data_IF_933201386972
#
_entry.id   IF_933201386972
#
_cell.length_a   1.000
_cell.length_b   1.000
_cell.length_c   1.000
_cell.angle_alpha   90.00
_cell.angle_beta   90.00
_cell.angle_gamma   90.00
#
_symmetry.space_group_name_H-M   'P 1'
#
loop_
_entity.id
_entity.type
_entity.pdbx_description
1 polymer ?
#
# COMPACT_ATOMS: atom_id res chain seq x y z
N UNK A 1 -14.24 -12.69 27.13
CA UNK A 1 -13.96 -11.57 26.69
C UNK A 1 -13.85 -10.65 27.93
N UNK A 2 -13.14 -9.67 28.09
CA UNK A 2 -13.35 -8.19 28.71
C UNK A 2 -13.73 -6.73 27.71
N UNK A 3 -14.79 -6.61 27.90
CA UNK A 3 -15.39 -5.34 26.91
C UNK A 3 -14.77 -4.05 27.49
N UNK A 4 -14.17 -3.16 27.17
CA UNK A 4 -13.16 -2.36 26.74
C UNK A 4 -13.94 -1.21 26.37
N UNK A 5 -14.50 -0.02 27.65
CA UNK A 5 -15.15 1.16 27.19
C UNK A 5 -14.03 2.07 26.14
N UNK A 6 -13.99 1.85 24.97
CA UNK A 6 -13.33 2.99 24.05
C UNK A 6 -13.89 3.04 22.35
N UNK A 7 -14.19 4.26 22.14
CA UNK A 7 -15.16 4.54 20.83
C UNK A 7 -13.93 4.18 19.53
N UNK A 8 -14.46 2.94 18.76
CA UNK A 8 -13.30 3.10 17.53
C UNK A 8 -13.44 4.33 17.12
N UNK A 9 -12.05 4.17 16.45
CA UNK A 9 -11.34 5.43 15.60
C UNK A 9 -11.11 6.35 16.19
N UNK A 10 -11.25 6.32 17.91
CA UNK A 10 -10.55 7.86 18.49
C UNK A 10 -9.18 7.58 18.92
N UNK A 11 -8.59 8.72 19.33
CA UNK A 11 -7.00 8.44 19.25
C UNK A 11 -7.07 7.26 20.86
N UNK A 12 -7.94 7.38 21.55
CA UNK A 12 -7.72 6.92 22.93
C UNK A 12 -7.71 4.99 22.33
N UNK A 13 -8.50 5.08 21.52
CA UNK A 13 -8.44 3.77 20.52
C UNK A 13 -7.19 3.09 20.06
N UNK A 14 -6.62 4.27 19.14
CA UNK A 14 -5.25 3.87 18.47
C UNK A 14 -4.41 3.66 20.15
N UNK A 15 -4.30 4.64 20.77
CA UNK A 15 -3.52 4.21 21.88
C UNK A 15 -3.83 2.84 22.83
N UNK A 16 -4.89 2.33 22.78
CA UNK A 16 -5.24 1.16 23.11
C UNK A 16 -4.86 0.20 21.97
N UNK A 17 -5.10 0.18 20.99
CA UNK A 17 -4.46 -0.98 20.09
C UNK A 17 -3.34 -1.03 19.73
N UNK A 18 -2.65 -0.11 20.50
CA UNK A 18 -0.61 -0.18 20.70
C UNK A 18 -0.17 -1.33 21.52
N UNK A 19 -1.31 -1.43 22.84
CA UNK A 19 -0.49 -2.21 23.82
C UNK A 19 -1.11 -3.66 23.90
N UNK A 20 -1.08 -4.25 22.50
CA UNK A 20 -1.55 -5.33 22.34
C UNK A 20 -1.83 -5.87 20.84
N UNK A 21 -1.63 -6.66 20.60
CA UNK A 21 -2.29 -7.71 19.11
C UNK A 21 -3.44 -7.46 18.84
N UNK A 22 -4.19 -6.49 17.76
CA UNK A 22 -5.25 -6.73 17.79
C UNK A 22 -5.90 -7.58 16.20
N UNK A 23 -6.89 -8.00 16.62
CA UNK A 23 -7.42 -8.91 15.18
C UNK A 23 -6.98 -8.53 13.39
N UNK A 24 -6.85 -7.07 13.18
CA UNK A 24 -6.74 -7.03 11.93
C UNK A 24 -4.87 -7.32 11.79
N UNK A 25 -4.14 -7.55 13.09
CA UNK A 25 -2.86 -7.69 12.42
C UNK A 25 -2.63 -9.42 12.19
N UNK A 26 -3.75 -10.04 12.71
CA UNK A 26 -3.46 -11.26 12.22
C UNK A 26 -3.09 -12.04 10.78
N UNK A 27 -3.62 -11.24 9.93
CA UNK A 27 -3.12 -11.91 8.71
C UNK A 27 -1.59 -11.06 8.17
N UNK A 28 -1.27 -9.80 8.59
CA UNK A 28 0.23 -9.44 9.00
C UNK A 28 1.12 -10.54 9.40
N UNK A 29 1.08 -10.76 10.59
CA UNK A 29 1.93 -11.34 11.23
C UNK A 29 2.17 -12.64 10.88
N UNK A 30 0.98 -13.37 9.84
CA UNK A 30 1.00 -14.67 9.41
C UNK A 30 1.45 -14.40 8.22
N UNK A 31 2.12 -13.37 7.79
CA UNK A 31 2.84 -13.00 6.30
C UNK A 31 2.06 -13.45 5.55
N UNK A 32 0.42 -13.23 5.33
CA UNK A 32 -0.37 -13.70 3.94
C UNK A 32 -1.33 -12.40 3.63
N UNK A 33 -0.72 -10.82 4.64
CA UNK A 33 -1.02 -9.52 3.86
C UNK A 33 -0.48 -9.23 2.85
N UNK A 34 -1.09 -8.53 1.46
CA UNK A 34 -0.32 -7.90 0.78
C UNK A 34 0.01 -6.20 1.20
N UNK A 35 -0.16 -6.15 2.32
CA UNK A 35 -0.40 -4.57 2.57
C UNK A 35 0.83 -4.25 3.28
N UNK A 36 1.07 -4.55 4.35
CA UNK A 36 1.95 -4.87 5.32
C UNK A 36 3.02 -5.91 5.58
N UNK A 37 4.18 -6.05 6.15
CA UNK A 37 5.45 -7.09 6.41
C UNK A 37 4.59 -7.23 7.79
N UNK A 38 5.62 -8.11 8.77
CA UNK A 38 5.94 -8.69 9.86
C UNK A 38 6.56 -6.96 10.32
N UNK A 39 7.70 -7.26 9.86
CA UNK A 39 8.82 -6.18 10.36
C UNK A 39 8.16 -4.59 10.50
N UNK A 40 7.55 -4.52 8.55
CA UNK A 40 6.71 -2.94 8.65
C UNK A 40 5.82 -2.86 9.65
N UNK A 41 4.89 -3.72 10.24
CA UNK A 41 4.01 -3.90 11.81
C UNK A 41 4.45 -3.67 13.38
N UNK A 42 6.05 -4.22 12.79
CA UNK A 42 6.73 -4.26 14.29
C UNK A 42 7.47 -3.05 14.75
N UNK A 43 7.70 -2.50 13.78
CA UNK A 43 8.09 -0.77 13.59
C UNK A 43 7.26 -0.23 13.36
N UNK A 44 6.33 0.11 13.15
CA UNK A 44 5.15 1.04 13.33
C UNK A 44 4.50 0.78 14.95
N UNK A 45 4.18 -0.08 15.37
CA UNK A 45 3.87 -0.37 17.00
C UNK A 45 5.20 0.29 17.89
N UNK A 46 6.01 -0.38 17.78
CA UNK A 46 7.51 0.30 18.49
C UNK A 46 7.80 1.69 18.29
N UNK A 47 6.92 2.63 17.29
CA UNK A 47 7.05 3.77 17.18
C UNK A 47 8.49 4.32 16.38
N UNK A 48 9.28 3.13 15.75
CA UNK A 48 10.59 3.81 14.90
C UNK A 48 9.86 3.94 13.62
N UNK A 49 8.87 3.26 13.10
CA UNK A 49 8.27 4.24 11.56
C UNK A 49 7.71 4.26 11.61
N UNK A 50 7.01 5.44 11.20
CA UNK A 50 5.91 6.06 10.89
C UNK A 50 4.22 5.28 10.53
N UNK A 51 3.52 5.78 10.75
CA UNK A 51 2.17 4.92 10.45
C UNK A 51 1.58 5.44 9.40
N UNK A 52 1.44 4.74 8.29
CA UNK A 52 0.95 5.62 6.99
C UNK A 52 -0.62 6.45 7.59
N UNK A 53 -0.45 7.47 6.89
CA UNK A 53 -2.08 8.36 6.96
C UNK A 53 -2.56 7.62 6.07
N UNK A 54 -3.82 6.74 6.05
CA UNK A 54 -4.92 6.26 5.22
C UNK A 54 -6.35 7.54 5.26
N UNK A 55 -5.82 8.15 5.98
CA UNK A 55 -7.37 9.12 6.24
C UNK A 55 -8.01 9.69 5.22
N UNK A 56 -6.83 9.93 4.11
CA UNK A 56 -7.02 10.26 2.07
C UNK A 56 -7.20 9.33 1.45
N UNK A 57 -7.35 8.34 2.01
CA UNK A 57 -7.39 7.28 0.85
C UNK A 57 -9.18 7.22 1.03
N UNK A 58 -9.19 7.11 -0.57
CA UNK A 58 -10.83 6.76 -0.80
C UNK A 58 -11.67 5.62 -0.54
N UNK A 59 -10.57 4.43 -0.58
CA UNK A 59 -11.49 3.24 -0.33
C UNK A 59 -11.46 2.80 1.72
N UNK A 60 -10.50 3.77 1.86
CA UNK A 60 -10.85 3.38 3.44
C UNK A 60 -12.05 4.47 4.08
N UNK A 61 -12.01 5.52 3.19
CA UNK A 61 -13.78 6.18 3.66
C UNK A 61 -14.54 5.70 3.28
N UNK A 62 -14.35 5.16 1.69
CA UNK A 62 -15.60 4.22 1.88
C UNK A 62 -16.29 3.21 2.79
N UNK A 63 -15.09 2.19 3.11
CA UNK A 63 -15.09 1.27 4.27
C UNK A 63 -16.06 2.46 5.20
N UNK A 64 -15.60 3.37 5.85
CA UNK A 64 -15.89 3.91 6.79
C UNK A 64 -17.68 4.12 6.38
N UNK A 65 -18.10 4.77 5.43
CA UNK A 65 -19.50 5.10 5.12
C UNK A 65 -20.13 4.45 4.87
N UNK A 66 -19.80 2.88 4.53
CA UNK A 66 -20.85 2.02 4.22
C UNK A 66 -20.93 1.08 5.36
N UNK A 67 -20.20 0.17 6.43
CA UNK A 67 -19.89 -0.35 7.76
C UNK A 67 -21.07 -0.23 8.43
N UNK A 68 -21.50 1.00 8.70
CA UNK A 68 -23.25 1.35 9.25
C UNK A 68 -24.34 0.69 8.40
N UNK A 69 -24.37 0.89 7.27
CA UNK A 69 -25.50 -0.09 6.54
C UNK A 69 -25.53 -1.44 6.29
N UNK A 70 -23.96 -1.83 6.38
CA UNK A 70 -23.86 -3.59 5.82
C UNK A 70 -24.20 -3.69 7.49
N UNK A 71 -24.02 -3.60 8.50
CA UNK A 71 -24.10 -4.00 9.89
C UNK A 71 -25.52 -3.98 9.87
N UNK A 72 -26.23 -3.10 9.54
CA UNK A 72 -28.39 -2.58 9.70
C UNK A 72 -28.66 -3.82 8.61
N UNK A 73 -28.25 -4.24 7.16
CA UNK A 73 -28.14 -5.29 6.60
C UNK A 73 -28.44 -6.32 7.43
N UNK A 74 -26.74 -6.62 7.73
CA UNK A 74 -27.00 -8.03 8.76
C UNK A 74 -28.31 -7.96 9.70
N UNK A 75 -28.08 -7.14 10.59
CA UNK A 75 -29.19 -7.24 11.69
C UNK A 75 -30.43 -7.65 11.13
N UNK A 76 -31.02 -7.04 9.79
CA UNK A 76 -32.64 -7.20 9.34
C UNK A 76 -32.35 -8.58 8.96
N UNK A 77 -31.47 -8.80 8.20
CA UNK A 77 -31.71 -10.43 7.48
C UNK A 77 -31.47 -11.19 8.88
N UNK A 78 -30.63 -11.27 10.11
CA UNK A 78 -30.60 -12.19 10.85
C UNK A 78 -31.09 -12.42 11.97
N UNK A 79 -31.84 -11.05 12.12
CA UNK A 79 -32.84 -10.85 13.33
C UNK A 79 -32.71 -10.56 14.40
N UNK A 80 -31.21 -9.92 14.10
CA UNK A 80 -30.35 -9.67 15.61
C UNK A 80 -29.92 -8.10 15.51
N UNK A 81 -29.11 -8.18 17.18
CA UNK A 81 -28.53 -6.83 17.06
C UNK A 81 -26.89 -7.40 17.23
N UNK A 82 -26.41 -6.58 16.55
CA UNK A 82 -24.72 -6.72 16.29
C UNK A 82 -23.95 -5.48 17.07
N UNK A 83 -23.64 -5.22 18.27
CA UNK A 83 -23.12 -4.16 18.53
C UNK A 83 -21.35 -4.03 18.37
N UNK A 84 -20.99 -2.79 17.80
CA UNK A 84 -19.70 -1.92 17.95
C UNK A 84 -19.12 -1.84 19.31
N UNK A 85 -18.49 -2.95 19.40
CA UNK A 85 -17.41 -2.77 21.23
C UNK A 85 -15.80 -2.87 20.71
N UNK A 86 -15.00 -2.71 21.41
CA UNK A 86 -13.57 -3.18 22.20
C UNK A 86 -14.07 -4.18 22.83
N UNK A 87 -12.82 -4.96 22.75
CA UNK A 87 -12.49 -6.23 23.76
C UNK A 87 -11.20 -7.07 23.86
N UNK A 88 -11.01 -7.30 25.08
CA UNK A 88 -9.67 -8.24 25.13
C UNK A 88 -9.63 -9.53 25.59
N UNK A 89 -9.21 -10.42 25.08
CA UNK A 89 -9.34 -12.11 25.61
C UNK A 89 -9.01 -12.36 26.90
N UNK A 90 -10.13 -13.01 27.89
CA UNK A 90 -10.10 -13.25 29.48
C UNK A 90 -8.75 -13.99 29.35
N UNK A 91 -8.60 -14.61 28.75
CA UNK A 91 -7.15 -15.56 28.96
C UNK A 91 -5.81 -14.82 28.67
N UNK A 92 -5.56 -14.20 27.61
CA UNK A 92 -4.36 -13.42 27.72
C UNK A 92 -4.67 -11.92 27.09
N UNK A 93 -4.75 -10.28 27.81
CA UNK A 93 -4.89 -8.83 27.29
C UNK A 93 -4.08 -8.63 26.65
N UNK A 94 -3.02 -9.07 25.82
CA UNK A 94 -2.12 -8.59 24.98
C UNK A 94 -3.49 -8.80 23.59
N UNK A 95 -3.97 -10.23 23.70
CA UNK A 95 -4.52 -10.48 22.75
C UNK A 95 -6.44 -9.82 22.43
N UNK A 96 -6.79 -8.87 21.43
CA UNK A 96 -7.81 -8.00 21.44
C UNK A 96 -8.47 -7.33 20.49
N UNK A 97 -9.87 -7.23 20.34
CA UNK A 97 -10.25 -7.18 18.94
C UNK A 97 -10.95 -5.93 18.87
N UNK A 98 -11.40 -4.81 18.14
CA UNK A 98 -12.31 -4.26 17.64
C UNK A 98 -13.30 -5.02 16.72
N UNK A 99 -14.56 -5.20 17.24
CA UNK A 99 -15.74 -6.06 16.28
C UNK A 99 -16.55 -5.10 15.56
N UNK A 100 -16.42 -4.94 14.42
CA UNK A 100 -17.87 -4.06 14.03
C UNK A 100 -18.83 -4.71 14.46
N UNK A 101 -19.33 -5.86 14.38
CA UNK A 101 -20.41 -6.18 15.41
C UNK A 101 -20.07 -7.07 16.01
N UNK A 102 -20.72 -7.52 17.59
CA UNK A 102 -20.64 -8.66 18.38
C UNK A 102 -22.08 -9.18 18.48
N UNK A 103 -22.89 -10.02 18.45
CA UNK A 103 -23.95 -10.68 18.56
C UNK A 103 -24.38 -10.77 20.06
N UNK A 104 -25.29 -11.06 20.86
CA UNK A 104 -25.76 -11.52 21.89
C UNK A 104 -25.36 -12.77 22.39
N UNK A 105 -24.76 -13.58 21.67
CA UNK A 105 -24.73 -14.72 21.91
C UNK A 105 -22.85 -15.06 21.79
N UNK A 106 -22.13 -13.47 21.54
CA UNK A 106 -20.64 -13.99 21.16
C UNK A 106 -20.48 -13.89 19.89
N UNK A 107 -21.05 -14.02 18.70
CA UNK A 107 -20.50 -14.07 17.56
C UNK A 107 -20.26 -12.98 16.90
N UNK A 108 -18.91 -12.86 16.64
CA UNK A 108 -18.47 -11.84 16.06
C UNK A 108 -19.01 -11.46 14.56
N UNK A 109 -19.21 -10.24 13.65
CA UNK A 109 -19.43 -9.76 12.81
C UNK A 109 -18.59 -8.77 12.30
N UNK A 110 -17.95 -9.13 11.24
CA UNK A 110 -16.79 -8.70 10.62
C UNK A 110 -17.15 -8.12 9.23
N UNK A 111 -16.97 -6.91 8.94
CA UNK A 111 -17.21 -6.28 7.56
C UNK A 111 -16.46 -5.92 6.79
N UNK A 112 -16.41 -5.96 5.37
CA UNK A 112 -15.73 -5.40 4.41
C UNK A 112 -16.27 -4.93 3.35
N UNK A 113 -16.07 -3.66 2.90
CA UNK A 113 -17.09 -2.73 2.00
C UNK A 113 -15.68 -2.62 0.58
N UNK A 114 -15.33 -3.65 0.13
CA UNK A 114 -14.70 -3.60 -0.79
C UNK A 114 -14.58 -2.93 -2.23
N UNK A 115 -13.44 -2.42 -3.05
CA UNK A 115 -13.98 -2.42 -4.33
C UNK A 115 -14.75 -3.14 -4.99
N UNK A 116 -15.57 -2.57 -6.14
CA UNK A 116 -16.35 -3.27 -7.15
C UNK A 116 -15.52 -4.89 -7.76
N UNK A 117 -13.88 -4.60 -8.16
CA UNK A 117 -13.46 -6.02 -8.87
C UNK A 117 -12.76 -6.97 -7.76
N UNK A 118 -12.82 -6.42 -6.40
CA UNK A 118 -12.40 -7.26 -5.20
C UNK A 118 -13.79 -8.24 -4.70
N UNK A 119 -14.88 -7.74 -4.81
CA UNK A 119 -16.63 -7.63 -4.34
C UNK A 119 -16.30 -9.09 -5.09
N UNK A 120 -16.69 -8.54 -6.53
CA UNK A 120 -16.92 -9.78 -7.59
C UNK A 120 -15.66 -10.87 -7.60
N UNK A 121 -14.71 -10.95 -7.30
CA UNK A 121 -13.88 -12.05 -7.09
C UNK A 121 -14.25 -12.73 -5.22
N UNK A 122 -15.21 -11.96 -4.74
CA UNK A 122 -15.29 -12.47 -3.66
C UNK A 122 -16.66 -13.42 -4.03
N UNK A 123 -17.49 -12.58 -4.79
CA UNK A 123 -18.78 -13.23 -5.46
C UNK A 123 -18.11 -15.36 -6.26
N UNK A 124 -17.51 -14.81 -7.13
CA UNK A 124 -17.37 -15.36 -8.13
C UNK A 124 -16.65 -16.67 -7.11
N UNK A 125 -15.15 -16.33 -6.75
CA UNK A 125 -14.10 -17.44 -5.99
C UNK A 125 -14.81 -17.72 -4.71
N UNK A 126 -15.46 -16.93 -4.15
CA UNK A 126 -15.68 -17.68 -2.53
C UNK A 126 -14.97 -17.54 -1.67
N UNK A 127 -14.74 -18.73 -0.46
CA UNK A 127 -13.41 -19.13 -0.33
C UNK A 127 -12.43 -19.55 -1.00
N UNK A 128 -11.85 -19.41 -2.13
CA UNK A 128 -10.57 -19.18 -2.89
C UNK A 128 -10.64 -17.55 -2.81
N UNK A 129 -11.32 -16.52 -3.30
CA UNK A 129 -11.26 -15.33 -3.24
C UNK A 129 -9.94 -14.77 -2.48
N UNK A 130 -8.83 -13.73 -2.69
CA UNK A 130 -7.84 -12.76 -1.75
C UNK A 130 -8.75 -12.21 -0.74
N UNK A 131 -10.41 -12.19 -1.12
CA UNK A 131 -10.88 -11.28 0.13
C UNK A 131 -10.95 -12.42 1.36
N UNK A 132 -11.69 -13.76 1.13
CA UNK A 132 -11.86 -14.54 2.08
C UNK A 132 -10.54 -14.70 2.82
N UNK A 133 -9.78 -15.22 2.14
CA UNK A 133 -8.43 -15.45 2.75
C UNK A 133 -7.68 -14.54 3.42
N UNK A 134 -7.83 -13.72 2.90
CA UNK A 134 -6.95 -12.33 3.97
C UNK A 134 -7.52 -12.00 5.24
N UNK A 135 -9.12 -12.06 5.13
CA UNK A 135 -10.00 -11.28 6.29
C UNK A 135 -9.82 -12.75 7.44
N UNK A 136 -10.16 -14.42 7.29
CA UNK A 136 -10.33 -15.48 7.50
C UNK A 136 -9.53 -15.46 8.99
N UNK A 137 -8.29 -15.13 8.83
CA UNK A 137 -7.30 -15.21 10.50
C UNK A 137 -7.64 -14.08 11.24
N UNK A 138 -8.75 -13.04 10.53
CA UNK A 138 -8.89 -11.79 11.45
C UNK A 138 -10.20 -12.60 12.02
N UNK A 139 -11.64 -13.66 11.59
CA UNK A 139 -12.57 -13.67 12.15
C UNK A 139 -12.32 -14.88 12.86
N UNK A 140 -11.25 -15.51 12.45
CA UNK A 140 -10.59 -16.56 14.11
C UNK A 140 -10.15 -16.24 14.89
N UNK A 141 -9.39 -14.78 14.95
CA UNK A 141 -8.86 -14.15 16.30
C UNK A 141 -9.77 -13.60 16.75
N UNK A 142 -10.93 -12.66 16.19
CA UNK A 142 -12.41 -12.16 17.14
C UNK A 142 -13.02 -13.55 17.89
N UNK A 143 -12.99 -14.43 16.98
CA UNK A 143 -14.03 -15.70 17.73
C UNK A 143 -13.19 -16.63 19.11
N UNK A 144 -11.93 -16.16 19.07
CA UNK A 144 -10.90 -16.41 19.56
C UNK A 144 -11.10 -15.72 21.30
N UNK A 145 -11.25 -13.96 20.92
CA UNK A 145 -11.02 -13.18 21.98
C UNK A 145 -12.70 -13.15 22.39
N UNK A 146 -13.77 -13.69 22.01
CA UNK A 146 -14.95 -13.35 22.05
C UNK A 146 -15.06 -15.12 22.71
N UNK A 147 -14.42 -15.82 22.70
CA UNK A 147 -14.71 -17.05 23.14
C UNK A 147 -16.60 -17.72 22.71
N UNK A 148 -16.43 -17.20 21.18
CA UNK A 148 -17.21 -18.16 20.49
C UNK A 148 -17.20 -19.72 19.45
N UNK A 149 -18.14 -19.77 19.16
CA UNK A 149 -18.10 -20.93 18.37
C UNK A 149 -17.93 -20.09 16.45
N UNK A 150 -18.38 -19.62 16.35
CA UNK A 150 -17.88 -19.03 14.89
C UNK A 150 -18.81 -17.63 14.94
N UNK A 151 -18.07 -17.16 14.15
CA UNK A 151 -18.18 -15.71 13.46
C UNK A 151 -18.46 -15.62 12.08
N UNK A 152 -19.07 -14.19 11.88
CA UNK A 152 -19.41 -14.00 10.46
C UNK A 152 -18.62 -12.51 9.79
N UNK A 153 -18.00 -13.30 8.23
CA UNK A 153 -17.48 -12.26 7.32
C UNK A 153 -18.31 -12.13 6.54
N UNK A 154 -18.66 -10.48 6.44
CA UNK A 154 -19.71 -10.11 5.40
C UNK A 154 -19.09 -9.19 4.47
N UNK A 155 -18.93 -9.43 3.03
CA UNK A 155 -18.54 -8.37 1.92
C UNK A 155 -20.14 -7.87 1.65
N UNK A 156 -19.70 -6.21 1.88
CA UNK A 156 -20.46 -5.32 1.60
C UNK A 156 -20.60 -4.57 0.02
N UNK A 157 -21.15 -4.24 -0.82
CA UNK A 157 -21.27 -3.46 -1.82
C UNK A 157 -22.55 -2.91 -2.12
N UNK A 158 -22.74 -1.28 -2.43
CA UNK A 158 -24.02 -0.59 -2.26
C UNK A 158 -24.77 -1.52 -3.53
N UNK A 159 -24.11 -1.61 -5.04
CA UNK A 159 -25.10 -1.89 -5.90
C UNK A 159 -25.37 -3.55 -6.30
N UNK A 160 -24.62 -4.58 -5.14
CA UNK A 160 -25.02 -5.77 -5.04
C UNK A 160 -25.60 -6.27 -3.59
N UNK A 161 -26.16 -7.50 -3.49
CA UNK A 161 -26.29 -8.67 -2.80
C UNK A 161 -25.41 -8.89 -2.06
N UNK A 162 -25.46 -8.62 -0.46
CA UNK A 162 -24.25 -8.82 0.21
C UNK A 162 -23.38 -10.52 0.16
N UNK A 163 -22.37 -10.29 0.59
CA UNK A 163 -21.69 -11.85 0.68
C UNK A 163 -21.63 -12.11 1.73
N UNK A 164 -22.32 -13.17 2.38
CA UNK A 164 -21.78 -13.29 4.02
C UNK A 164 -20.95 -14.96 3.88
N UNK A 165 -20.22 -15.23 4.67
CA UNK A 165 -19.25 -16.39 5.64
C UNK A 165 -20.02 -16.65 6.82
N UNK A 166 -20.64 -18.04 7.33
CA UNK A 166 -19.79 -18.44 8.06
C UNK A 166 -18.91 -19.02 8.80
N UNK A 167 -18.09 -18.77 9.62
CA UNK A 167 -17.00 -19.36 9.90
C UNK A 167 -17.28 -19.58 11.22
N UNK A 168 -16.52 -21.27 11.23
CA UNK A 168 -16.97 -21.62 12.40
C UNK A 168 -15.58 -21.95 13.10
N UNK A 169 -15.49 -21.77 14.54
CA UNK A 169 -14.12 -21.93 15.29
C UNK A 169 -13.07 -22.99 14.90
N UNK A 170 -12.43 -22.89 14.60
CA UNK A 170 -10.99 -23.85 14.04
C UNK A 170 -10.04 -23.87 14.98
N UNK A 171 -10.08 -24.52 16.37
CA UNK A 171 -8.99 -24.37 17.62
C UNK A 171 -7.46 -24.54 16.83
N UNK A 172 -7.50 -25.31 15.98
CA UNK A 172 -6.29 -25.79 15.77
C UNK A 172 -5.13 -24.86 15.08
N UNK A 173 -6.38 -23.49 14.00
CA UNK A 173 -5.69 -22.71 13.36
C UNK A 173 -5.45 -21.65 14.41
N UNK A 174 -6.63 -21.55 15.62
CA UNK A 174 -6.50 -20.03 16.56
C UNK A 174 -5.62 -20.80 17.03
N UNK A 175 -5.11 -21.86 17.46
CA UNK A 175 -3.76 -22.07 18.61
C UNK A 175 -2.88 -21.57 17.62
N UNK A 176 -2.18 -22.24 16.62
CA UNK A 176 -1.30 -21.76 15.79
C UNK A 176 -1.14 -20.07 15.18
N UNK A 177 -2.21 -19.58 15.27
CA UNK A 177 -2.33 -18.11 15.29
C UNK A 177 -1.57 -17.38 16.08
N UNK A 178 -2.76 -17.73 17.39
CA UNK A 178 -2.10 -17.00 18.71
C UNK A 178 -0.10 -17.38 19.10
N UNK A 179 -0.45 -18.40 19.13
CA UNK A 179 1.08 -18.74 19.35
C UNK A 179 2.00 -17.87 18.72
N UNK A 180 1.95 -17.37 16.98
CA UNK A 180 2.86 -16.78 16.35
C UNK A 180 2.07 -15.27 16.47
N UNK A 181 1.16 -14.92 17.23
CA UNK A 181 1.02 -13.48 17.45
C UNK A 181 1.15 -13.06 18.87
N UNK A 182 1.51 -14.29 19.68
CA UNK A 182 2.82 -14.04 20.96
C UNK A 182 4.18 -13.82 21.04
N UNK A 183 4.31 -15.10 19.77
CA UNK A 183 6.10 -14.89 19.14
C UNK A 183 6.27 -13.46 19.23
N UNK A 184 5.21 -12.59 18.08
CA UNK A 184 5.78 -11.61 17.23
C UNK A 184 5.49 -10.28 18.40
N UNK A 185 4.69 -10.30 19.63
CA UNK A 185 4.56 -9.60 20.64
C UNK A 185 5.66 -9.34 21.58
N UNK A 186 6.15 -10.85 21.80
CA UNK A 186 7.36 -10.76 22.55
C UNK A 186 8.81 -10.02 21.43
N UNK A 187 8.68 -10.12 19.88
CA UNK A 187 9.43 -9.06 19.54
C UNK A 187 9.28 -7.58 19.86
N UNK A 188 7.85 -7.47 19.75
CA UNK A 188 7.75 -6.14 20.35
C UNK A 188 7.93 -5.56 21.28
N UNK A 189 7.95 -6.31 22.83
CA UNK A 189 8.62 -5.92 23.90
C UNK A 189 10.14 -6.12 24.03
N UNK A 190 10.71 -6.99 23.52
CA UNK A 190 11.93 -7.01 23.17
C UNK A 190 13.38 -5.88 22.27
N UNK A 191 12.11 -5.45 21.66
CA UNK A 191 12.98 -4.67 20.09
C UNK A 191 13.61 -5.46 19.57
N UNK A 192 13.45 -6.88 19.23
CA UNK A 192 13.82 -7.50 18.31
C UNK A 192 13.26 -7.95 17.25
N UNK A 193 13.73 -6.95 15.81
CA UNK A 193 12.91 -7.06 14.41
C UNK A 193 12.72 -8.19 14.18
N UNK A 194 11.52 -8.37 13.53
CA UNK A 194 11.23 -9.64 12.75
C UNK A 194 12.26 -9.94 11.26
N UNK A 195 12.85 -10.56 10.79
CA UNK A 195 13.23 -10.46 9.23
C UNK A 195 12.58 -9.61 8.15
N UNK A 196 12.90 -8.80 7.52
CA UNK A 196 12.91 -7.62 6.54
C UNK A 196 12.83 -9.10 5.63
N UNK A 197 11.86 -8.47 4.83
CA UNK A 197 11.77 -9.15 3.42
C UNK A 197 11.74 -7.81 1.96
N UNK A 198 13.03 -8.60 1.40
CA UNK A 198 14.17 -8.14 0.42
C UNK A 198 12.95 -7.63 -0.75
N UNK A 199 11.93 -8.30 -1.10
CA UNK A 199 11.10 -7.42 -2.14
C UNK A 199 9.89 -6.77 -1.65
N UNK A 200 9.48 -6.66 -0.21
CA UNK A 200 8.06 -5.34 0.40
C UNK A 200 9.26 -4.66 0.89
N UNK A 201 10.04 -4.89 1.82
CA UNK A 201 10.32 -3.57 2.68
C UNK A 201 11.74 -2.91 2.40
N UNK A 202 11.65 -1.59 2.66
CA UNK A 202 13.21 -0.55 2.27
C UNK A 202 14.43 -1.11 3.03
N UNK A 203 14.80 -1.00 2.11
CA UNK A 203 16.64 -1.60 2.36
C UNK A 203 16.91 -0.40 3.00
N UNK A 204 17.81 -0.56 4.52
CA UNK A 204 18.45 0.60 5.06
C UNK A 204 19.81 -0.08 4.63
N UNK A 205 20.83 0.89 4.77
CA UNK A 205 21.84 0.64 4.74
C UNK A 205 23.01 0.45 6.44
N UNK A 206 23.62 -0.30 6.58
CA UNK A 206 24.02 -0.42 7.83
C UNK A 206 25.59 -0.21 7.82
N UNK A 207 26.25 0.33 8.78
CA UNK A 207 27.65 0.46 8.91
C UNK A 207 29.01 0.72 7.87
N UNK A 208 29.29 -0.21 7.07
CA UNK A 208 30.45 0.86 5.89
C UNK A 208 29.63 0.65 4.70
N UNK A 209 28.74 0.02 4.70
CA UNK A 209 27.67 -0.29 3.59
C UNK A 209 27.30 1.28 3.34
N UNK A 210 26.73 1.90 4.77
CA UNK A 210 25.82 3.23 4.82
C UNK A 210 26.79 4.47 4.82
N UNK A 211 28.31 4.14 4.93
CA UNK A 211 28.96 5.87 4.38
C UNK A 211 29.40 5.35 3.36
N UNK A 212 29.18 4.23 2.44
CA UNK A 212 29.63 4.69 0.92
C UNK A 212 28.26 5.11 0.67
N UNK A 213 26.97 4.61 0.61
CA UNK A 213 25.64 5.00 0.11
C UNK A 213 25.55 6.92 0.29
N UNK A 214 25.87 6.97 1.57
CA UNK A 214 25.62 8.49 1.87
C UNK A 214 27.10 9.26 1.11
N UNK A 215 27.76 8.94 0.55
CA UNK A 215 28.65 9.66 0.13
C UNK A 215 28.27 9.39 -1.47
N UNK A 216 27.64 8.27 -2.08
CA UNK A 216 27.47 8.46 -3.35
C UNK A 216 25.59 9.31 -3.44
N UNK A 217 24.83 9.08 -2.33
CA UNK A 217 23.88 10.35 -2.02
C UNK A 217 24.35 11.88 -2.23
N UNK A 218 25.19 12.39 -1.49
CA UNK A 218 25.74 13.77 -1.73
C UNK A 218 26.29 13.65 -2.97
N UNK A 219 26.92 13.11 -4.07
CA UNK A 219 27.35 13.30 -5.41
C UNK A 219 25.89 13.43 -6.11
N UNK A 220 25.34 12.63 -5.99
CA UNK A 220 23.71 12.49 -6.65
C UNK A 220 22.84 13.55 -6.53
N UNK A 221 23.08 14.22 -5.35
CA UNK A 221 21.97 14.97 -4.91
C UNK A 221 23.01 16.93 -5.85
N UNK A 222 24.71 16.54 -5.77
CA UNK A 222 25.12 17.48 -6.23
C UNK A 222 24.49 17.70 -7.94
N UNK A 223 24.37 16.45 -9.01
CA UNK A 223 24.63 16.22 -10.22
C UNK A 223 23.19 16.64 -10.54
N UNK A 224 22.10 16.11 -9.87
CA UNK A 224 21.09 15.97 -10.02
C UNK A 224 20.24 17.79 -9.91
N UNK A 225 20.91 18.54 -9.34
CA UNK A 225 20.82 19.97 -8.75
C UNK A 225 21.50 20.82 -10.06
N UNK A 226 22.36 20.57 -10.49
CA UNK A 226 23.17 21.24 -12.15
C UNK A 226 22.53 20.70 -13.12
N UNK A 227 22.01 19.37 -12.82
CA UNK A 227 21.11 19.18 -14.50
C UNK A 227 19.64 19.35 -14.16
N UNK A 228 18.95 19.72 -12.92
CA UNK A 228 18.07 21.05 -13.23
C UNK A 228 18.06 22.11 -14.08
N UNK A 229 19.18 22.71 -13.47
CA UNK A 229 19.20 24.17 -13.52
C UNK A 229 19.82 23.96 -15.62
N UNK A 230 20.38 22.85 -15.87
CA UNK A 230 20.96 23.02 -17.50
C UNK A 230 19.52 22.56 -18.10
N UNK A 231 18.66 21.59 -17.89
CA UNK A 231 17.19 21.63 -18.02
C UNK A 231 16.56 22.94 -18.66
N UNK A 232 16.33 24.15 -17.33
CA UNK A 232 15.65 24.98 -17.41
C UNK A 232 16.39 25.97 -18.04
N UNK A 233 18.00 25.69 -18.57
CA UNK A 233 17.92 26.33 -20.31
C UNK A 233 18.12 26.10 -21.10
N UNK A 234 17.82 24.37 -21.31
CA UNK A 234 17.94 23.90 -22.38
C UNK A 234 16.12 24.18 -22.80
N UNK A 235 15.06 24.00 -21.92
CA UNK A 235 13.65 24.72 -21.99
C UNK A 235 13.52 26.07 -22.40
N UNK A 236 14.17 27.05 -22.10
CA UNK A 236 14.33 28.19 -22.74
C UNK A 236 15.00 28.29 -24.18
N UNK A 237 16.03 28.05 -24.78
CA UNK A 237 16.52 27.66 -25.11
C UNK A 237 15.93 27.40 -26.48
N UNK A 238 15.07 26.07 -26.26
CA UNK A 238 14.13 25.47 -27.22
C UNK A 238 12.99 26.27 -27.41
N UNK A 239 12.34 26.87 -26.38
CA UNK A 239 11.11 28.07 -27.29
C UNK A 239 11.14 29.10 -27.80
N UNK A 240 12.71 29.95 -27.35
CA UNK A 240 13.54 30.73 -28.35
C UNK A 240 13.63 30.58 -29.62
N UNK A 241 13.64 29.05 -29.70
CA UNK A 241 14.34 28.83 -31.27
C UNK A 241 12.92 28.63 -31.78
N UNK A 242 12.10 27.89 -31.40
CA UNK A 242 11.36 27.87 -31.90
C UNK A 242 10.06 29.43 -32.37
N UNK A 243 10.12 30.47 -31.51
CA UNK A 243 9.75 31.93 -31.73
C UNK A 243 10.57 31.81 -32.98
N UNK A 244 12.22 32.00 -33.02
CA UNK A 244 13.08 32.43 -34.38
C UNK A 244 12.65 31.86 -35.62
N UNK A 245 12.17 30.38 -35.26
CA UNK A 245 11.94 29.25 -36.69
C UNK A 245 10.38 30.33 -37.11
N UNK A 246 9.52 30.75 -36.72
CA UNK A 246 8.34 31.03 -36.80
C UNK A 246 8.44 32.57 -37.52
N UNK A 247 9.21 33.11 -36.86
CA UNK A 247 9.20 34.47 -37.46
C UNK A 247 10.16 34.13 -39.12
N UNK A 248 11.16 33.41 -38.76
CA UNK A 248 11.87 33.44 -40.15
C UNK A 248 11.24 32.33 -41.32
N UNK A 249 9.81 31.42 -40.84
CA UNK A 249 8.58 31.52 -41.63
C UNK A 249 8.16 32.40 -42.36
N UNK A 250 7.99 32.96 -41.42
CA UNK A 250 7.01 34.54 -41.80
C UNK A 250 7.64 35.14 -42.86
N UNK A 251 9.19 35.34 -42.60
CA UNK A 251 9.72 36.55 -43.81
C UNK A 251 9.84 35.44 -45.01
N UNK A 252 9.65 34.15 -45.06
CA UNK A 252 9.64 33.10 -46.30
C UNK A 252 8.61 33.68 -46.53
N UNK A 253 7.49 33.98 -46.29
CA UNK A 253 6.12 34.75 -46.97
C UNK A 253 5.39 33.15 -47.82
N UNK A 254 5.31 33.53 -49.16
CA UNK A 254 4.96 32.24 -49.92
C UNK A 254 6.13 30.98 -50.44
N UNK A 255 7.05 31.16 -49.42
CA UNK A 255 8.04 30.47 -50.34
C UNK A 255 7.96 29.15 -49.89
N UNK A 256 8.07 27.36 -50.67
CA UNK A 256 7.84 26.49 -50.12
C UNK A 256 9.97 26.50 -49.30
N UNK A 257 10.72 26.67 -49.80
CA UNK A 257 11.94 26.76 -49.09
C UNK A 257 12.65 28.13 -49.54
N UNK A 258 13.65 28.13 -48.19
CA UNK A 258 14.80 29.28 -48.01
C UNK A 258 16.09 28.90 -47.73
N UNK A 259 16.97 29.62 -47.99
CA UNK A 259 18.41 29.18 -47.64
C UNK A 259 19.68 30.39 -47.66
N UNK A 260 19.22 31.32 -46.48
CA UNK A 260 20.60 31.77 -46.35
C UNK A 260 20.81 32.59 -45.22
N UNK A 261 22.14 32.90 -45.11
CA UNK A 261 23.31 33.10 -43.66
C UNK A 261 23.60 31.67 -43.28
N UNK A 262 23.43 30.51 -43.77
CA UNK A 262 23.74 29.18 -42.68
C UNK A 262 22.56 28.58 -42.34
N UNK A 263 20.99 28.66 -42.43
CA UNK A 263 19.97 28.43 -42.14
C UNK A 263 19.21 27.84 -43.88
N UNK A 264 18.26 26.39 -43.63
CA UNK A 264 17.96 26.36 -44.55
C UNK A 264 16.36 25.64 -43.98
N UNK A 265 15.44 26.36 -44.83
CA UNK A 265 14.15 25.88 -44.28
C UNK A 265 13.17 25.43 -45.33
N UNK A 266 12.65 24.79 -45.15
CA UNK A 266 11.74 23.78 -46.21
C UNK A 266 10.12 23.28 -45.64
N UNK A 267 9.02 23.81 -45.97
CA UNK A 267 7.95 23.55 -45.80
C UNK A 267 7.57 22.30 -46.80
N UNK A 268 7.11 21.64 -45.96
CA UNK A 268 6.22 19.96 -46.44
C UNK A 268 5.05 19.52 -45.50
N UNK A 269 4.12 18.81 -46.46
CA UNK A 269 2.91 18.21 -45.77
C UNK A 269 3.58 16.54 -45.25
N UNK A 270 3.29 16.64 -43.76
CA UNK A 270 4.08 14.75 -43.49
C UNK A 270 2.21 14.50 -43.16
N UNK A 271 1.53 13.31 -44.02
CA UNK A 271 0.42 12.61 -43.26
C UNK A 271 0.70 12.32 -41.77
N UNK A 272 -0.46 12.37 -40.97
CA UNK A 272 -0.84 12.27 -39.74
C UNK A 272 -0.09 10.36 -39.61
N UNK A 273 -0.36 10.78 -38.28
CA UNK A 273 -0.18 9.01 -37.55
C UNK A 273 -1.18 8.26 -37.80
N UNK A 274 -1.09 6.53 -37.84
CA UNK A 274 -2.27 6.22 -38.22
C UNK A 274 -2.53 5.95 -37.08
N UNK A 275 -4.36 5.74 -36.19
CA UNK A 275 -4.64 5.34 -34.63
C UNK A 275 -4.79 3.63 -34.97
N UNK A 276 -3.76 2.66 -34.77
CA UNK A 276 -3.31 1.56 -34.64
C UNK A 276 -4.19 0.31 -33.92
N UNK A 277 -4.76 1.37 -32.86
CA UNK A 277 -5.55 0.89 -31.67
C UNK A 277 -7.22 1.21 -32.66
N UNK A 278 -7.57 2.22 -33.05
CA UNK A 278 -8.47 2.24 -33.57
C UNK A 278 -8.68 1.07 -34.87
N UNK A 279 -7.85 0.86 -35.58
CA UNK A 279 -7.34 -0.03 -36.76
C UNK A 279 -7.69 -1.73 -36.11
N UNK A 280 -7.30 -1.58 -35.20
CA UNK A 280 -7.36 -3.47 -34.15
C UNK A 280 -8.24 -3.55 -33.87
N UNK A 281 -9.30 -2.23 -33.12
CA UNK A 281 -10.61 -2.44 -32.88
C UNK A 281 -11.74 -2.96 -33.98
N UNK A 282 -11.68 -2.07 -34.98
CA UNK A 282 -12.39 -2.52 -36.33
C UNK A 282 -12.55 -3.87 -36.72
N UNK A 283 -11.00 -4.26 -36.91
CA UNK A 283 -10.59 -5.62 -37.46
C UNK A 283 -10.44 -6.74 -36.49
N UNK A 284 -10.62 -6.90 -35.33
CA UNK A 284 -11.05 -7.62 -34.53
C UNK A 284 -11.86 -7.12 -33.04
N UNK A 285 -13.29 -7.06 -32.96
CA UNK A 285 -13.90 -6.62 -32.16
C UNK A 285 -14.12 -6.94 -30.46
N UNK A 286 -13.53 -8.37 -30.80
CA UNK A 286 -13.02 -9.69 -29.58
C UNK A 286 -11.65 -9.69 -29.15
N UNK A 287 -11.29 -8.21 -29.39
CA UNK A 287 -9.31 -8.16 -29.24
C UNK A 287 -9.53 -7.36 -27.86
N UNK A 288 -9.63 -9.12 -26.64
CA UNK A 288 -9.10 -8.85 -25.36
C UNK A 288 -7.91 -8.34 -25.37
N UNK A 289 -7.76 -8.24 -24.16
CA UNK A 289 -5.86 -7.87 -22.94
C UNK A 289 -5.26 -8.90 -23.18
N UNK A 290 -5.61 -9.99 -23.12
CA UNK A 290 -5.22 -11.33 -23.28
C UNK A 290 -4.40 -11.81 -24.74
N UNK A 291 -5.14 -11.15 -25.64
CA UNK A 291 -4.81 -11.71 -26.87
C UNK A 291 -3.80 -10.55 -27.41
N UNK A 292 -4.09 -9.38 -26.57
CA UNK A 292 -2.83 -8.41 -26.29
C UNK A 292 -1.63 -8.61 -25.60
N UNK A 293 -1.77 -10.02 -24.41
CA UNK A 293 -0.74 -9.79 -24.04
C UNK A 293 0.34 -10.96 -24.67
N UNK A 294 -0.10 -11.54 -25.50
CA UNK A 294 0.46 -12.48 -26.67
C UNK A 294 1.76 -11.61 -27.21
N UNK A 295 1.37 -10.53 -27.64
CA UNK A 295 2.09 -9.71 -28.51
C UNK A 295 3.09 -8.98 -27.45
N UNK A 296 3.21 -8.57 -26.23
CA UNK A 296 4.07 -7.75 -25.76
C UNK A 296 5.20 -8.69 -25.32
N UNK A 297 6.37 -7.98 -25.95
CA UNK A 297 7.51 -8.34 -25.56
C UNK A 297 8.14 -8.38 -24.15
N UNK A 298 9.37 -9.63 -23.84
CA UNK A 298 9.34 -9.43 -22.70
C UNK A 298 9.94 -8.17 -22.13
N UNK A 299 9.57 -7.42 -20.53
CA UNK A 299 9.72 -6.39 -20.33
C UNK A 299 11.10 -6.30 -19.40
N UNK A 300 11.75 -5.44 -19.90
CA UNK A 300 13.00 -5.31 -19.32
C UNK A 300 13.14 -4.28 -18.02
N UNK A 301 13.75 -4.64 -16.97
CA UNK A 301 13.73 -3.87 -15.54
C UNK A 301 14.20 -2.53 -15.80
N UNK A 302 13.53 -1.67 -15.00
CA UNK A 302 13.96 -0.13 -14.99
C UNK A 302 13.73 0.31 -13.89
N UNK A 303 14.80 1.42 -13.10
CA UNK A 303 15.17 1.99 -12.27
C UNK A 303 14.57 3.45 -12.33
N UNK A 304 14.49 3.65 -11.55
CA UNK A 304 13.70 4.98 -11.20
C UNK A 304 14.22 5.73 -10.51
N UNK A 305 14.62 6.76 -10.40
CA UNK A 305 15.95 7.18 -9.00
C UNK A 305 14.85 8.82 -8.75
N UNK A 306 15.18 9.57 -7.66
CA UNK A 306 14.20 10.56 -7.17
C UNK A 306 14.95 10.83 -6.16
N UNK A 307 15.48 12.06 -6.06
CA UNK A 307 15.80 13.29 -5.24
C UNK A 307 15.08 13.49 -4.41
N UNK A 308 14.70 13.49 -2.95
CA UNK A 308 14.43 14.57 -2.16
C UNK A 308 15.61 15.35 -2.07
N UNK A 309 14.81 16.80 -2.19
CA UNK A 309 15.66 18.00 -2.32
C UNK A 309 15.94 18.42 -0.37
N UNK A 310 14.77 17.83 0.22
CA UNK A 310 14.53 19.38 1.44
C UNK A 310 14.83 17.44 2.58
N UNK A 311 15.50 16.31 2.20
CA UNK A 311 15.84 15.50 3.04
C UNK A 311 17.04 15.53 3.50
N UNK A 312 16.90 16.25 4.69
CA UNK A 312 18.82 16.07 5.41
C UNK A 312 19.48 15.09 5.43
N UNK A 313 20.82 14.97 5.75
CA UNK A 313 21.37 14.25 5.60
C UNK A 313 21.60 14.28 7.08
N UNK A 314 21.45 13.13 7.92
CA UNK A 314 21.26 12.87 9.63
C UNK A 314 23.58 13.06 9.63
N UNK A 315 23.92 13.62 9.62
CA UNK A 315 24.87 14.10 9.83
C UNK A 315 25.94 13.39 10.71
N UNK A 316 24.73 13.77 12.36
CA UNK A 316 25.63 12.96 13.71
C UNK A 316 25.74 11.26 13.37
N UNK A 317 24.60 11.09 13.15
CA UNK A 317 24.81 9.59 12.90
C UNK A 317 26.13 9.48 11.99
N UNK A 318 26.47 9.80 11.07
CA UNK A 318 27.49 9.19 10.39
C UNK A 318 28.98 9.77 10.76
N UNK A 319 28.65 10.76 11.25
CA UNK A 319 30.21 11.11 12.48
C UNK A 319 30.54 9.92 13.43
N UNK A 320 29.66 9.20 14.37
CA UNK A 320 29.17 8.13 15.05
C UNK A 320 29.79 7.05 13.93
N UNK A 321 29.52 6.50 13.05
CA UNK A 321 30.13 5.84 12.36
C UNK A 321 31.43 5.86 12.14
N UNK A 322 31.48 6.77 11.60
CA UNK A 322 33.19 7.36 11.31
C UNK A 322 34.47 7.26 12.41
N UNK A 323 33.65 7.81 13.43
CA UNK A 323 34.01 7.40 14.85
C UNK A 323 34.12 5.56 15.18
N UNK A 324 33.21 5.36 14.89
CA UNK A 324 33.73 3.61 15.71
C UNK A 324 34.51 2.99 14.40
N UNK A 325 34.59 3.41 13.23
CA UNK A 325 35.50 2.75 12.41
C UNK A 325 37.19 2.98 12.30
N UNK A 326 37.21 4.75 13.13
CA UNK A 326 38.17 4.94 13.52
C UNK A 326 38.89 4.42 14.77
N UNK A 327 38.14 3.82 15.40
CA UNK A 327 38.38 3.51 16.80
C UNK A 327 39.19 2.11 16.81
N UNK A 328 38.49 1.18 15.74
CA UNK A 328 38.61 0.06 15.54
C UNK A 328 40.72 -0.36 14.91
N UNK A 329 41.48 0.66 15.03
CA UNK A 329 42.41 0.74 14.34
C UNK A 329 43.53 1.18 15.19
N UNK A 330 43.98 -0.18 16.33
CA UNK A 330 45.20 0.70 16.52
C UNK A 330 46.16 -0.80 16.54
N UNK A 331 47.66 -0.70 16.72
CA UNK A 331 48.44 -2.03 15.96
C UNK A 331 48.45 -3.05 16.82
#
# INVERSE_FOLDING_TARGET
>A
MRVVDVGQRTTQWHEWRRGGVSASNAAVILGSSPFKTPWRLWGEIRGVLPVDDLSRNPWVRHGIIHEPYARQWFEEEYDTIALPICAESSVNSIIRASFDGIQHQGRPLEIKCPSTSNFEDVVVNRMASKGYRLYYPQVQHQIAVAGADMGYLVFYHPSHSPVVFEIQREDSFIDMMLDRELDFWEMVQTGKAPPKDPERDHYTPEDAVRVQWATYADQLKRVDADLVKAMQTVKVCKEQRETIRDELVALMGGYVSAKADGISITRYIQDGSIDWKAVATQLDPDLSDEKYAAYRKAGGGRVRLTVDTDATTDSASLDEVLAEMRGGIWF
#
